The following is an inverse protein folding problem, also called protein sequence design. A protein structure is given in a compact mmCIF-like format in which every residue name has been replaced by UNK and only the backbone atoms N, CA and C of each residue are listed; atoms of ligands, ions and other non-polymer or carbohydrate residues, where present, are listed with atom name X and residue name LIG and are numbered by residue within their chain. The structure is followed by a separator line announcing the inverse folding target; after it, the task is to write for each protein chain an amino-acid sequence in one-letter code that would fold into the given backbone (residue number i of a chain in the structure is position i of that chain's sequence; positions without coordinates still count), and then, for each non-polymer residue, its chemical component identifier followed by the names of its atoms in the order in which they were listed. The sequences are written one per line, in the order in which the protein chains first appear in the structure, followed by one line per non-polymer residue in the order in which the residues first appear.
data_IF_172039622035
#
_entry.id   IF_172039622035
#
_cell.length_a   1.000
_cell.length_b   1.000
_cell.length_c   1.000
_cell.angle_alpha   90.00
_cell.angle_beta   90.00
_cell.angle_gamma   90.00
#
_symmetry.space_group_name_H-M   'P 1'
#
loop_
_entity.id
_entity.type
_entity.pdbx_description
1 polymer ?
#
# COMPACT_ATOMS: atom_id res chain seq x y z
N UNK A 1 -52.60 4.51 29.41
CA UNK A 1 -51.53 4.18 30.11
C UNK A 1 -50.92 3.57 28.91
N UNK A 2 -50.84 2.97 28.03
CA UNK A 2 -50.30 2.21 27.01
C UNK A 2 -50.00 2.86 25.92
N UNK A 3 -50.75 3.85 25.64
CA UNK A 3 -50.50 5.19 24.28
C UNK A 3 -49.16 6.02 25.00
N UNK A 4 -49.35 6.44 26.47
CA UNK A 4 -48.42 7.90 26.83
C UNK A 4 -46.37 6.51 26.51
N UNK A 5 -46.72 5.39 26.94
CA UNK A 5 -45.41 4.92 27.29
C UNK A 5 -45.31 4.75 25.35
N UNK A 6 -45.61 4.71 24.64
CA UNK A 6 -45.62 4.64 23.53
C UNK A 6 -45.20 5.97 22.85
N UNK A 7 -45.63 6.69 23.14
CA UNK A 7 -45.16 8.21 22.68
C UNK A 7 -44.10 8.57 23.49
N UNK A 8 -43.64 8.02 24.47
CA UNK A 8 -42.74 8.26 25.39
C UNK A 8 -41.61 7.89 24.99
N UNK A 9 -41.39 6.90 24.55
CA UNK A 9 -40.51 5.61 23.85
C UNK A 9 -40.07 6.25 22.47
N UNK A 10 -41.28 6.66 21.85
CA UNK A 10 -40.90 7.41 20.55
C UNK A 10 -40.43 8.47 20.61
N UNK A 11 -40.84 9.81 21.37
CA UNK A 11 -40.30 11.05 21.39
C UNK A 11 -38.66 10.87 22.26
N UNK A 12 -38.51 10.04 23.55
CA UNK A 12 -37.07 9.72 23.94
C UNK A 12 -37.45 10.90 25.35
N UNK A 13 -38.32 11.21 25.48
CA UNK A 13 -38.66 11.73 27.21
C UNK A 13 -39.04 11.05 28.12
N UNK A 14 -37.68 11.35 29.83
CA UNK A 14 -38.29 11.12 30.79
C UNK A 14 -38.39 9.44 30.59
N UNK A 15 -37.38 8.66 30.23
CA UNK A 15 -36.68 7.47 29.55
C UNK A 15 -35.90 6.81 31.12
N UNK A 16 -35.54 5.68 31.13
CA UNK A 16 -34.65 5.13 32.01
C UNK A 16 -33.39 5.01 31.14
N UNK A 17 -31.91 4.96 31.56
CA UNK A 17 -31.00 4.65 30.65
C UNK A 17 -31.03 3.34 30.05
N UNK A 18 -31.80 2.37 30.64
CA UNK A 18 -32.43 1.22 29.72
C UNK A 18 -33.14 0.85 28.49
N UNK A 19 -34.21 2.10 28.78
CA UNK A 19 -34.83 2.44 27.82
C UNK A 19 -34.48 2.80 26.69
N UNK A 20 -33.59 4.33 27.47
CA UNK A 20 -32.96 4.54 25.88
C UNK A 20 -31.87 3.86 24.85
N UNK A 21 -31.74 3.13 26.13
CA UNK A 21 -30.71 1.61 25.13
C UNK A 21 -31.47 0.99 24.07
N UNK A 22 -32.43 0.52 24.65
CA UNK A 22 -33.84 -0.25 23.93
C UNK A 22 -34.36 0.51 22.72
N UNK A 23 -34.51 1.71 22.80
CA UNK A 23 -34.71 2.86 22.07
C UNK A 23 -33.70 2.77 20.70
N UNK A 24 -32.47 2.69 20.77
CA UNK A 24 -31.73 2.84 19.96
C UNK A 24 -31.83 1.67 19.07
N UNK A 25 -32.10 0.26 19.76
CA UNK A 25 -32.35 -0.68 18.72
C UNK A 25 -33.55 -0.90 17.55
N UNK A 26 -34.58 -0.28 18.50
CA UNK A 26 -35.97 -0.31 18.13
C UNK A 26 -36.17 1.15 17.28
N UNK A 27 -35.59 2.08 17.09
CA UNK A 27 -36.03 3.20 16.27
C UNK A 27 -34.46 3.51 15.33
N UNK A 28 -33.58 2.41 15.25
CA UNK A 28 -31.94 2.77 14.64
C UNK A 28 -31.83 1.38 14.25
N UNK A 29 -31.08 0.50 14.81
CA UNK A 29 -30.50 -1.05 14.57
C UNK A 29 -31.09 -1.83 13.53
N UNK A 30 -32.92 -1.86 14.22
CA UNK A 30 -33.60 -3.21 13.76
C UNK A 30 -34.20 -2.26 12.70
N UNK A 31 -34.10 -0.63 12.16
CA UNK A 31 -34.46 -0.07 11.29
C UNK A 31 -34.37 -0.23 10.06
N UNK A 32 -32.74 -1.31 9.87
CA UNK A 32 -32.03 -1.63 8.87
C UNK A 32 -30.69 -0.70 9.14
N UNK A 33 -29.67 -0.47 7.49
CA UNK A 33 -28.18 -0.01 7.53
C UNK A 33 -28.48 0.90 7.58
N UNK A 34 -29.48 1.45 6.69
CA UNK A 34 -30.04 2.98 6.19
C UNK A 34 -30.15 4.01 7.60
N UNK A 35 -30.07 3.37 9.05
CA UNK A 35 -30.70 4.11 10.00
C UNK A 35 -29.47 4.16 11.16
N UNK A 36 -28.34 3.56 10.76
CA UNK A 36 -27.35 3.05 11.80
C UNK A 36 -26.70 4.56 11.84
N UNK A 37 -26.59 5.52 11.32
CA UNK A 37 -26.13 6.75 11.82
C UNK A 37 -27.07 7.80 12.80
N UNK A 38 -28.52 7.19 12.83
CA UNK A 38 -29.36 7.47 13.64
C UNK A 38 -29.31 6.73 15.23
N UNK A 39 -28.84 5.15 15.16
CA UNK A 39 -28.65 4.01 16.07
C UNK A 39 -28.00 4.70 16.80
N UNK A 40 -26.37 5.14 15.99
CA UNK A 40 -24.93 5.18 16.81
C UNK A 40 -25.81 7.09 17.68
N UNK A 41 -26.48 8.11 17.27
CA UNK A 41 -26.74 9.09 18.14
C UNK A 41 -27.67 8.58 19.43
N UNK A 42 -28.65 7.40 19.12
CA UNK A 42 -29.19 7.20 20.57
C UNK A 42 -28.62 6.25 21.19
N UNK A 43 -27.67 5.66 20.92
CA UNK A 43 -26.44 5.20 21.76
C UNK A 43 -25.63 6.02 22.34
N UNK A 44 -25.39 7.14 21.93
CA UNK A 44 -24.51 7.90 22.25
C UNK A 44 -25.39 8.68 23.80
N UNK A 45 -26.53 8.89 23.24
CA UNK A 45 -27.57 9.47 24.25
C UNK A 45 -27.53 8.55 25.48
N UNK A 46 -27.78 7.41 25.15
CA UNK A 46 -28.27 6.46 26.42
C UNK A 46 -26.99 6.35 27.39
N UNK A 47 -25.51 5.87 26.48
CA UNK A 47 -24.34 6.70 26.97
C UNK A 47 -24.42 7.48 28.34
N UNK A 48 -24.64 8.67 27.80
CA UNK A 48 -25.05 10.06 28.59
C UNK A 48 -26.16 10.03 29.63
N UNK A 49 -27.19 8.97 29.40
CA UNK A 49 -27.89 8.98 30.91
C UNK A 49 -27.49 7.72 32.01
N UNK A 50 -27.48 6.49 31.54
CA UNK A 50 -26.30 5.81 31.98
C UNK A 50 -25.38 6.56 33.04
N UNK A 51 -24.48 7.17 32.31
CA UNK A 51 -23.46 7.90 33.30
C UNK A 51 -23.68 8.31 34.20
N UNK A 52 -25.07 9.75 34.01
CA UNK A 52 -25.98 10.15 35.18
C UNK A 52 -26.11 9.53 36.10
N UNK A 53 -27.03 8.14 35.57
CA UNK A 53 -27.35 7.35 36.73
C UNK A 53 -26.07 6.45 37.06
N UNK A 54 -25.14 6.47 37.12
CA UNK A 54 -23.85 5.72 37.30
C UNK A 54 -23.70 4.35 37.14
N UNK A 55 -24.36 3.81 36.24
CA UNK A 55 -24.60 2.68 35.76
C UNK A 55 -23.59 2.42 34.57
N UNK A 56 -22.13 1.88 34.92
CA UNK A 56 -21.21 1.89 34.48
C UNK A 56 -20.80 0.82 33.08
N UNK A 57 -21.99 -0.26 33.87
CA UNK A 57 -22.03 -1.23 32.76
C UNK A 57 -22.79 -1.14 31.51
N UNK A 58 -23.91 -0.18 31.89
CA UNK A 58 -24.59 -0.09 30.29
C UNK A 58 -24.12 1.06 29.80
N UNK A 59 -23.57 2.20 30.45
CA UNK A 59 -22.44 3.41 30.04
C UNK A 59 -21.59 2.64 28.75
N UNK A 60 -20.85 1.76 29.31
CA UNK A 60 -19.69 1.50 28.81
C UNK A 60 -20.38 0.61 27.09
N UNK A 61 -21.36 -0.65 27.34
CA UNK A 61 -22.00 -0.75 26.29
C UNK A 61 -22.54 -0.55 25.83
N UNK A 62 -23.70 0.75 25.89
CA UNK A 62 -23.95 2.07 25.08
C UNK A 62 -23.00 2.52 24.27
N UNK A 63 -21.96 2.91 25.08
CA UNK A 63 -20.76 3.85 24.00
C UNK A 63 -20.04 3.36 23.17
N UNK A 64 -19.95 1.35 23.42
CA UNK A 64 -19.54 0.66 22.12
C UNK A 64 -20.17 0.42 20.77
N UNK A 65 -21.60 0.05 21.25
CA UNK A 65 -22.65 0.59 20.52
C UNK A 65 -22.37 2.12 19.16
N UNK A 66 -22.45 3.10 19.79
CA UNK A 66 -22.77 4.07 19.44
C UNK A 66 -21.14 3.64 18.55
N UNK A 67 -20.04 3.79 18.87
CA UNK A 67 -18.94 3.88 17.80
C UNK A 67 -19.20 2.97 16.92
N UNK A 68 -19.62 1.56 17.12
CA UNK A 68 -19.86 0.42 16.08
C UNK A 68 -20.74 0.82 15.04
N UNK A 69 -22.12 1.27 15.51
CA UNK A 69 -22.84 1.47 14.42
C UNK A 69 -22.12 3.38 13.87
N UNK A 70 -21.18 4.13 14.31
CA UNK A 70 -21.03 5.19 13.63
C UNK A 70 -19.83 4.57 13.10
N UNK A 71 -19.13 4.23 13.21
CA UNK A 71 -17.98 2.88 12.05
C UNK A 71 -18.96 2.44 10.47
N UNK A 72 -19.92 1.72 11.43
CA UNK A 72 -20.61 0.96 10.37
C UNK A 72 -21.77 2.03 9.02
N UNK A 73 -22.14 3.12 10.11
CA UNK A 73 -22.46 4.00 8.71
C UNK A 73 -21.42 4.98 8.09
N UNK A 74 -20.80 5.69 8.42
CA UNK A 74 -19.27 6.69 8.27
C UNK A 74 -18.75 5.86 7.42
N UNK A 75 -17.89 4.95 7.66
CA UNK A 75 -16.82 4.29 7.34
C UNK A 75 -15.18 5.09 8.00
N UNK A 76 -15.50 5.83 8.98
CA UNK A 76 -14.09 6.86 9.01
C UNK A 76 -13.50 6.02 10.03
N UNK A 77 -11.88 5.63 9.70
CA UNK A 77 -11.31 4.94 10.36
C UNK A 77 -10.95 4.91 11.83
N UNK A 78 -10.97 6.80 11.90
CA UNK A 78 -11.25 7.33 13.27
C UNK A 78 -11.39 7.00 14.34
N UNK A 79 -12.86 6.92 13.99
CA UNK A 79 -14.09 5.79 15.17
C UNK A 79 -13.00 4.36 15.76
N UNK A 80 -12.64 3.86 14.95
CA UNK A 80 -12.09 2.51 15.36
C UNK A 80 -11.12 2.73 16.42
N UNK A 81 -10.03 3.25 16.65
CA UNK A 81 -9.07 3.08 18.04
C UNK A 81 -10.29 3.61 19.22
N UNK A 82 -11.04 4.32 19.69
CA UNK A 82 -11.39 4.94 20.72
C UNK A 82 -13.05 3.47 20.80
N UNK A 83 -13.41 2.79 19.73
CA UNK A 83 -14.01 1.71 19.48
C UNK A 83 -13.60 0.68 20.21
N UNK A 84 -12.46 0.37 19.89
CA UNK A 84 -11.36 -0.57 19.90
C UNK A 84 -11.28 -0.76 21.93
N UNK A 85 -10.74 0.68 22.35
CA UNK A 85 -11.07 0.72 23.96
C UNK A 85 -12.31 0.89 24.93
N UNK A 86 -12.90 1.08 24.28
CA UNK A 86 -14.82 0.87 24.26
C UNK A 86 -15.26 -0.46 24.43
N UNK A 87 -14.52 -1.73 23.97
CA UNK A 87 -14.58 -3.39 23.96
C UNK A 87 -13.82 -3.95 24.98
N UNK A 88 -12.51 -3.68 25.32
CA UNK A 88 -11.34 -4.10 26.10
C UNK A 88 -12.57 -4.20 27.62
N UNK A 89 -13.28 -3.40 28.06
CA UNK A 89 -14.47 -3.92 28.72
C UNK A 89 -15.24 -4.53 29.66
N UNK A 90 -15.81 -5.17 27.96
CA UNK A 90 -16.76 -6.01 27.23
C UNK A 90 -16.29 -7.54 27.11
N UNK A 91 -17.07 -8.62 28.35
CA UNK A 91 -16.91 -10.11 27.44
C UNK A 91 -17.51 -10.29 26.20
N UNK A 92 -18.65 -9.84 26.37
CA UNK A 92 -19.87 -10.25 25.00
C UNK A 92 -20.28 -8.19 24.68
N UNK A 93 -20.87 -8.31 23.50
CA UNK A 93 -21.63 -7.33 22.84
C UNK A 93 -22.90 -7.85 21.91
N UNK A 94 -24.02 -6.96 22.07
CA UNK A 94 -25.05 -7.55 20.81
C UNK A 94 -24.52 -7.46 19.69
N UNK A 95 -24.74 -8.48 18.73
CA UNK A 95 -24.51 -9.16 17.46
C UNK A 95 -25.32 -7.98 16.40
N UNK A 96 -24.31 -7.60 15.26
CA UNK A 96 -24.56 -5.94 14.58
C UNK A 96 -25.95 -6.61 13.82
N UNK A 97 -27.22 -5.74 13.95
CA UNK A 97 -28.43 -5.82 13.67
C UNK A 97 -29.01 -6.81 14.75
N UNK A 98 -28.53 -6.85 15.84
CA UNK A 98 -30.09 -8.12 16.97
C UNK A 98 -29.60 -7.10 18.14
N UNK A 99 -31.17 -7.24 19.07
CA UNK A 99 -31.26 -6.25 20.18
C UNK A 99 -30.39 -8.20 21.25
N UNK A 100 -31.01 -9.42 20.99
CA UNK A 100 -30.87 -10.20 21.55
C UNK A 100 -29.92 -11.32 21.18
N UNK A 101 -29.22 -11.25 20.22
CA UNK A 101 -27.81 -12.47 20.10
C UNK A 101 -26.97 -11.53 20.53
N UNK A 102 -25.83 -12.10 20.96
CA UNK A 102 -24.29 -11.47 21.62
C UNK A 102 -23.16 -12.32 21.08
N UNK A 103 -22.06 -11.29 20.80
CA UNK A 103 -20.96 -12.23 20.07
C UNK A 103 -19.73 -11.86 21.21
N UNK A 104 -18.65 -12.82 21.15
CA UNK A 104 -17.21 -12.27 21.65
C UNK A 104 -16.79 -11.26 21.82
N UNK A 105 -17.08 -10.08 22.62
CA UNK A 105 -16.48 -8.89 22.02
C UNK A 105 -15.15 -8.76 21.80
N UNK A 106 -14.05 -9.74 22.30
CA UNK A 106 -12.80 -10.13 21.99
C UNK A 106 -12.77 -10.36 20.59
N UNK A 107 -13.30 -11.69 19.74
CA UNK A 107 -13.55 -11.65 18.43
C UNK A 107 -13.76 -10.11 17.74
N UNK A 108 -14.62 -9.83 18.20
CA UNK A 108 -15.42 -8.29 17.38
C UNK A 108 -13.80 -7.30 17.46
N UNK A 109 -13.58 -7.19 18.72
CA UNK A 109 -12.33 -6.35 19.02
C UNK A 109 -10.68 -6.97 17.63
N UNK A 110 -10.49 -8.13 17.62
CA UNK A 110 -9.75 -8.28 16.66
C UNK A 110 -9.62 -8.21 15.29
N UNK A 111 -11.11 -8.21 15.05
CA UNK A 111 -11.75 -7.93 13.22
C UNK A 111 -11.60 -6.28 13.28
N UNK A 112 -12.10 -5.69 14.07
CA UNK A 112 -11.81 -4.04 14.33
C UNK A 112 -10.34 -3.76 14.03
N UNK A 113 -9.69 -4.05 14.56
CA UNK A 113 -7.98 -4.20 15.46
C UNK A 113 -7.55 -4.49 13.74
N UNK A 114 -8.20 -5.13 12.90
CA UNK A 114 -7.23 -5.82 11.45
C UNK A 114 -7.67 -4.88 10.59
N UNK A 115 -9.11 -4.35 10.85
CA UNK A 115 -9.61 -2.93 10.17
C UNK A 115 -8.78 -1.88 10.21
N UNK A 116 -8.47 -1.60 11.42
CA UNK A 116 -7.69 -0.27 11.73
C UNK A 116 -5.72 -0.50 10.30
N UNK A 117 -5.73 -1.12 10.92
CA UNK A 117 -4.37 -1.86 10.52
C UNK A 117 -4.79 -1.74 9.05
N UNK A 118 -5.76 -2.42 8.37
CA UNK A 118 -5.57 -1.92 6.72
C UNK A 118 -6.12 -0.60 6.40
N UNK A 119 -6.80 -0.46 7.45
CA UNK A 119 -6.86 1.71 6.89
C UNK A 119 -5.70 2.08 7.18
N UNK A 120 -4.87 1.70 8.15
CA UNK A 120 -3.47 1.95 8.36
C UNK A 120 -2.57 2.09 7.22
N UNK A 121 -2.23 0.67 6.35
CA UNK A 121 -1.81 0.37 5.28
C UNK A 121 -2.26 1.33 3.91
N UNK A 122 -3.44 1.60 3.91
CA UNK A 122 -3.88 2.39 2.82
C UNK A 122 -3.30 3.77 3.09
N UNK A 123 -3.20 4.04 3.58
CA UNK A 123 -2.39 5.47 3.89
C UNK A 123 -0.54 5.69 4.27
N UNK A 124 0.19 4.61 4.66
CA UNK A 124 1.16 4.53 4.47
C UNK A 124 1.70 4.73 3.16
N UNK A 125 2.60 5.53 3.03
CA UNK A 125 4.22 5.63 1.55
C UNK A 125 4.06 4.18 1.01
N UNK A 126 4.22 3.80 -0.17
CA UNK A 126 4.15 2.73 -0.84
C UNK A 126 5.43 2.42 -0.92
N UNK A 127 6.23 3.15 -0.81
CA UNK A 127 7.75 2.96 -0.61
C UNK A 127 8.71 2.48 0.68
N UNK A 128 7.86 2.86 1.82
CA UNK A 128 7.86 2.65 3.40
C UNK A 128 7.96 0.94 3.46
N UNK A 129 8.76 -0.05 2.99
CA UNK A 129 8.31 -1.56 2.25
C UNK A 129 8.24 -1.81 4.22
N UNK A 130 9.36 -1.78 5.02
CA UNK A 130 9.73 -2.34 6.74
C UNK A 130 8.45 -1.99 7.25
N UNK A 131 7.52 -0.41 7.03
CA UNK A 131 6.45 -0.03 7.88
C UNK A 131 5.24 -1.47 7.17
N UNK A 132 5.19 -1.14 6.09
CA UNK A 132 3.94 -1.83 5.55
C UNK A 132 4.09 -3.61 6.02
N UNK A 133 5.38 -3.98 5.89
CA UNK A 133 5.27 -4.63 6.28
C UNK A 133 4.78 -5.22 7.50
N UNK A 134 5.06 -4.34 8.78
CA UNK A 134 5.32 -4.72 10.43
C UNK A 134 2.97 -4.48 10.56
N UNK A 135 2.60 -3.53 9.06
CA UNK A 135 1.45 -3.64 9.40
C UNK A 135 0.82 -4.75 9.10
N UNK A 136 1.33 -5.56 7.65
CA UNK A 136 0.82 -6.19 7.40
C UNK A 136 0.97 -7.85 8.51
N UNK A 137 1.81 -7.65 9.11
CA UNK A 137 1.83 -8.97 9.76
C UNK A 137 1.00 -8.95 10.71
N UNK A 138 0.75 -7.55 11.29
CA UNK A 138 -0.44 -7.01 12.75
C UNK A 138 -1.29 -7.41 11.90
N UNK A 139 -1.56 -7.05 11.11
CA UNK A 139 -3.47 -7.78 10.17
C UNK A 139 -3.59 -9.19 10.07
N UNK A 140 -2.24 -9.96 9.80
CA UNK A 140 -2.46 -11.52 9.63
C UNK A 140 -2.35 -11.56 10.90
N UNK A 141 -1.72 -11.53 12.14
CA UNK A 141 -2.23 -11.86 13.69
C UNK A 141 -3.63 -11.91 14.07
N UNK A 142 -4.15 -10.45 13.61
CA UNK A 142 -5.32 -9.95 14.23
C UNK A 142 -5.97 -11.30 13.62
N UNK A 143 -6.29 -11.71 12.18
CA UNK A 143 -7.17 -12.23 11.33
C UNK A 143 -6.88 -13.99 11.47
N UNK A 144 -5.53 -14.40 12.16
CA UNK A 144 -5.28 -15.64 12.83
C UNK A 144 -6.13 -15.70 14.22
N UNK A 145 -6.13 -14.92 15.12
CA UNK A 145 -7.22 -15.13 15.70
C UNK A 145 -8.18 -14.91 16.12
N UNK A 146 -8.94 -14.48 14.86
CA UNK A 146 -10.45 -15.02 14.39
C UNK A 146 -10.69 -16.01 13.88
N UNK A 147 -9.32 -16.90 13.01
CA UNK A 147 -9.60 -18.12 13.01
C UNK A 147 -10.12 -17.89 11.47
N UNK A 148 -11.27 -19.66 11.39
CA UNK A 148 -12.03 -19.96 10.39
C UNK A 148 -13.68 -18.93 10.65
N UNK A 149 -13.83 -18.53 11.38
CA UNK A 149 -15.02 -17.36 11.25
C UNK A 149 -15.11 -16.50 10.46
N UNK A 150 -16.68 -16.13 10.49
CA UNK A 150 -17.29 -15.55 9.27
C UNK A 150 -16.48 -13.92 10.07
N UNK A 151 -16.77 -13.32 9.38
CA UNK A 151 -16.68 -11.44 9.37
C UNK A 151 -17.28 -10.56 9.58
N UNK A 152 -17.60 -10.23 10.70
CA UNK A 152 -19.31 -9.78 10.99
C UNK A 152 -19.24 -8.38 10.25
N UNK A 153 -18.13 -7.14 10.91
CA UNK A 153 -18.41 -5.79 10.02
C UNK A 153 -18.34 -5.98 9.13
N UNK A 154 -17.33 -6.73 8.10
CA UNK A 154 -17.60 -7.18 6.80
C UNK A 154 -18.62 -6.88 5.94
N UNK A 155 -19.53 -8.47 6.56
CA UNK A 155 -20.51 -8.65 6.12
C UNK A 155 -21.51 -6.86 5.75
N UNK A 156 -21.37 -6.02 7.03
CA UNK A 156 -22.25 -4.69 6.98
C UNK A 156 -21.70 -3.52 6.43
N UNK A 157 -20.32 -3.95 5.82
CA UNK A 157 -19.42 -3.39 5.18
C UNK A 157 -18.44 -3.64 4.61
N UNK A 158 -18.83 -4.27 3.31
CA UNK A 158 -17.81 -4.99 2.38
C UNK A 158 -16.63 -3.87 1.97
N UNK A 159 -15.06 -4.12 1.99
CA UNK A 159 -14.38 -3.35 1.16
C UNK A 159 -14.20 -3.76 -0.33
N UNK A 160 -13.01 -3.68 -0.65
CA UNK A 160 -12.49 -3.76 -2.03
C UNK A 160 -11.71 -5.18 -2.02
N UNK A 161 -11.12 -5.72 -1.10
CA UNK A 161 -10.57 -6.72 -1.25
C UNK A 161 -11.03 -8.20 -1.63
N UNK A 162 -12.81 -8.17 -1.31
CA UNK A 162 -13.40 -9.24 -1.89
C UNK A 162 -13.04 -10.86 -1.08
N UNK A 163 -12.22 -10.67 0.26
CA UNK A 163 -11.84 -11.80 1.10
C UNK A 163 -12.36 -11.95 2.07
N UNK A 164 -13.49 -13.00 2.36
CA UNK A 164 -14.88 -12.71 3.51
C UNK A 164 -14.58 -13.64 4.46
N UNK A 165 -13.55 -14.26 4.49
CA UNK A 165 -13.17 -15.19 5.63
C UNK A 165 -11.67 -14.84 6.27
N UNK A 166 -11.32 -14.83 7.85
CA UNK A 166 -10.65 -14.29 8.73
C UNK A 166 -9.30 -15.24 7.86
N UNK A 167 -9.54 -16.51 7.97
CA UNK A 167 -7.94 -17.18 7.49
C UNK A 167 -7.21 -17.01 6.57
N UNK A 168 -8.12 -16.56 4.94
CA UNK A 168 -7.70 -16.36 3.95
C UNK A 168 -7.06 -14.94 4.09
N UNK A 169 -7.84 -13.94 4.91
CA UNK A 169 -7.28 -13.03 4.58
C UNK A 169 -6.02 -12.41 5.56
N UNK A 170 -5.65 -14.15 6.42
CA UNK A 170 -4.64 -13.72 7.53
C UNK A 170 -3.31 -14.23 6.63
N UNK A 171 -3.60 -15.39 5.64
CA UNK A 171 -2.58 -15.48 4.74
C UNK A 171 -2.07 -14.32 3.44
N UNK A 172 -3.73 -13.70 3.44
CA UNK A 172 -3.03 -12.65 2.26
C UNK A 172 -2.09 -11.63 3.12
N UNK A 173 -2.23 -11.18 4.29
CA UNK A 173 -1.28 -10.16 5.02
C UNK A 173 -0.20 -10.52 5.43
N UNK A 174 -0.19 -11.87 5.71
CA UNK A 174 1.32 -12.58 5.76
C UNK A 174 1.68 -12.29 4.65
N UNK A 175 1.60 -13.02 3.39
CA UNK A 175 2.07 -13.05 2.37
C UNK A 175 2.40 -11.69 1.41
N UNK A 176 1.59 -10.32 2.12
CA UNK A 176 2.14 -9.06 1.64
C UNK A 176 3.15 -8.47 2.57
N UNK A 177 3.09 -9.20 3.49
CA UNK A 177 3.96 -8.61 4.97
C UNK A 177 5.64 -9.32 4.46
N UNK A 178 5.68 -10.75 3.99
CA UNK A 178 7.07 -10.94 3.51
C UNK A 178 7.31 -10.60 1.87
N UNK A 179 6.58 -10.10 1.52
CA UNK A 179 6.58 -9.44 0.09
C UNK A 179 7.19 -7.82 0.35
N UNK A 180 6.85 -7.33 0.96
CA UNK A 180 7.33 -6.11 1.26
C UNK A 180 8.96 -6.43 2.17
N UNK A 181 8.91 -7.32 2.70
CA UNK A 181 10.57 -7.70 3.51
C UNK A 181 11.23 -7.87 2.71
N UNK A 182 10.57 -9.07 1.08
CA UNK A 182 12.05 -8.68 0.40
C UNK A 182 12.07 -7.48 -0.93
N UNK A 183 11.43 -6.58 -0.56
CA UNK A 183 11.37 -5.46 -1.41
C UNK A 183 12.60 -4.26 -0.70
N UNK A 184 12.05 -4.66 0.60
CA UNK A 184 13.81 -3.76 1.39
C UNK A 184 14.59 -4.35 1.51
N UNK A 185 14.62 -5.82 1.25
CA UNK A 185 16.35 -6.63 1.08
C UNK A 185 16.63 -6.73 -0.25
N UNK A 186 15.97 -6.38 -1.12
CA UNK A 186 15.89 -6.47 -2.37
C UNK A 186 17.37 -6.20 -3.30
N UNK A 187 17.87 -4.60 -3.02
CA UNK A 187 18.96 -3.86 -3.22
C UNK A 187 20.23 -4.47 -1.93
N UNK A 188 20.03 -4.89 -0.99
CA UNK A 188 21.43 -5.60 -0.32
C UNK A 188 21.70 -6.92 -0.55
N UNK A 189 20.32 -7.61 -0.13
CA UNK A 189 21.05 -9.39 -0.47
C UNK A 189 19.55 -9.61 -1.38
N UNK A 190 19.97 -10.12 -2.65
CA UNK A 190 18.68 -10.55 -3.44
C UNK A 190 18.66 -11.83 -3.33
N UNK A 191 19.53 -13.07 -2.34
CA UNK A 191 19.16 -14.57 -2.32
C UNK A 191 18.28 -14.56 -1.29
N UNK A 192 18.07 -13.71 -0.07
CA UNK A 192 17.24 -14.05 0.86
C UNK A 192 16.39 -12.93 0.46
N UNK A 193 16.57 -12.24 -0.24
CA UNK A 193 15.17 -11.36 -1.18
C UNK A 193 14.11 -12.47 -1.61
N UNK A 194 15.03 -13.33 -2.57
CA UNK A 194 14.01 -14.18 -3.06
C UNK A 194 13.57 -15.23 -2.43
N UNK A 195 13.99 -15.45 -1.38
CA UNK A 195 13.46 -16.89 -0.37
C UNK A 195 12.29 -16.05 0.12
N UNK A 196 12.42 -15.26 0.77
CA UNK A 196 11.37 -13.90 1.54
C UNK A 196 10.24 -14.03 0.28
N UNK A 197 10.56 -13.51 -0.70
CA UNK A 197 9.57 -13.68 -2.20
C UNK A 197 8.83 -14.66 -2.38
N UNK A 198 9.39 -16.36 -2.13
CA UNK A 198 9.25 -17.13 -2.16
C UNK A 198 8.26 -17.70 -1.35
N UNK A 199 8.58 -17.51 -0.10
CA UNK A 199 7.55 -17.39 1.03
C UNK A 199 6.26 -16.71 1.35
N UNK A 200 6.50 -15.35 0.20
CA UNK A 200 5.09 -14.70 0.14
C UNK A 200 4.29 -15.13 -0.77
N UNK A 201 5.18 -15.66 -1.74
CA UNK A 201 4.24 -16.35 -2.73
C UNK A 201 3.49 -17.59 -2.08
N UNK A 202 3.75 -18.66 -1.38
CA UNK A 202 3.55 -19.85 -0.92
C UNK A 202 2.38 -19.28 -0.21
N UNK A 203 2.21 -18.15 0.56
CA UNK A 203 1.45 -17.64 1.61
C UNK A 203 -0.06 -17.12 0.86
N UNK A 204 0.69 -16.40 -0.61
CA UNK A 204 -0.44 -15.62 -1.63
C UNK A 204 -1.17 -16.79 -2.02
N UNK A 205 -0.74 -18.34 -2.30
CA UNK A 205 -1.27 -18.85 -3.40
C UNK A 205 -2.41 -19.40 -2.22
N UNK A 206 -2.81 -19.19 -1.06
CA UNK A 206 -3.54 -19.70 0.41
C UNK A 206 -5.01 -18.82 0.12
N UNK A 207 -4.66 -17.39 -0.80
CA UNK A 207 -5.82 -16.28 -1.03
C UNK A 207 -6.01 -16.25 -2.37
N UNK A 208 -7.35 -15.67 -2.29
CA UNK A 208 -7.74 -15.23 -3.93
C UNK A 208 -7.35 -14.13 -4.23
N UNK A 209 -5.75 -14.13 -4.02
CA UNK A 209 -5.05 -12.86 -4.52
C UNK A 209 -4.05 -12.78 -6.09
N UNK A 210 -4.96 -12.81 -6.93
CA UNK A 210 -4.09 -13.21 -8.24
C UNK A 210 -2.88 -12.54 -8.86
N UNK A 211 -3.66 -10.76 -8.53
CA UNK A 211 -2.80 -9.64 -9.07
C UNK A 211 -1.43 -9.54 -8.40
N UNK A 212 -1.56 -10.31 -6.74
CA UNK A 212 -0.64 -10.02 -6.08
C UNK A 212 -0.05 -11.03 -5.76
N UNK A 213 -0.03 -12.31 -6.50
CA UNK A 213 0.74 -13.65 -6.82
C UNK A 213 1.55 -13.50 -8.59
N UNK A 214 0.94 -12.61 -9.20
CA UNK A 214 1.63 -12.10 -10.49
C UNK A 214 3.02 -11.35 -10.13
N UNK A 215 2.46 -10.50 -9.01
CA UNK A 215 3.65 -9.52 -9.28
C UNK A 215 4.76 -10.05 -8.59
N UNK A 216 4.32 -10.67 -7.04
CA UNK A 216 5.20 -11.54 -6.00
C UNK A 216 6.30 -12.54 -7.15
N UNK A 217 5.25 -13.44 -8.12
CA UNK A 217 6.52 -14.38 -9.27
C UNK A 217 7.73 -13.57 -10.26
N UNK A 218 6.55 -12.25 -10.70
CA UNK A 218 7.21 -11.31 -11.79
C UNK A 218 8.74 -10.62 -10.90
N UNK A 219 8.78 -10.12 -9.37
CA UNK A 219 9.74 -10.12 -8.51
C UNK A 219 10.46 -11.25 -8.19
N UNK A 220 10.30 -12.25 -7.70
CA UNK A 220 10.75 -13.42 -7.44
C UNK A 220 11.64 -14.00 -9.00
N UNK A 221 11.30 -14.42 -10.08
CA UNK A 221 11.93 -14.46 -11.41
C UNK A 221 13.20 -13.56 -11.56
N UNK A 222 13.00 -11.90 -11.35
CA UNK A 222 13.64 -10.98 -11.75
C UNK A 222 14.98 -11.46 -9.97
N UNK A 223 14.79 -11.46 -8.71
CA UNK A 223 15.41 -11.85 -8.05
C UNK A 223 16.63 -13.40 -8.47
N UNK A 224 16.24 -13.64 -8.84
CA UNK A 224 16.47 -15.27 -8.99
C UNK A 224 17.10 -15.51 -10.52
N UNK A 225 17.06 -14.31 -11.17
CA UNK A 225 17.68 -14.47 -12.23
C UNK A 225 19.74 -13.85 -12.48
N UNK A 226 20.37 -15.03 -12.80
CA UNK A 226 21.89 -14.82 -12.15
C UNK A 226 22.34 -14.64 -14.18
N UNK A 227 23.42 -13.43 -14.08
CA UNK A 227 23.89 -13.30 -14.68
C UNK A 227 25.47 -12.77 -15.07
N UNK A 228 26.36 -13.14 -15.74
CA UNK A 228 27.41 -12.15 -15.80
C UNK A 228 27.81 -11.21 -16.65
N UNK A 229 28.30 -10.20 -16.24
CA UNK A 229 28.41 -8.96 -16.46
C UNK A 229 29.60 -9.15 -17.62
N UNK A 230 28.75 -8.52 -18.72
CA UNK A 230 29.49 -8.34 -20.45
C UNK A 230 31.22 -7.40 -19.57
N UNK A 231 31.22 -6.66 -18.44
CA UNK A 231 32.25 -5.81 -18.85
C UNK A 231 33.31 -6.08 -17.85
N UNK A 232 32.97 -6.48 -16.57
CA UNK A 232 33.95 -7.21 -15.50
C UNK A 232 33.89 -8.75 -15.09
N UNK A 233 33.18 -9.29 -16.23
CA UNK A 233 32.73 -10.78 -15.98
C UNK A 233 32.11 -11.68 -14.62
N UNK A 234 31.67 -10.66 -13.79
CA UNK A 234 31.52 -10.98 -12.47
C UNK A 234 30.08 -10.95 -12.48
N UNK A 235 29.26 -12.21 -12.06
CA UNK A 235 28.35 -12.57 -11.59
C UNK A 235 27.47 -11.72 -10.51
N UNK A 236 26.27 -11.65 -11.56
CA UNK A 236 25.35 -11.22 -10.54
C UNK A 236 24.04 -11.51 -10.23
N UNK A 237 22.89 -11.28 -9.31
CA UNK A 237 21.83 -12.01 -9.31
C UNK A 237 20.70 -10.67 -9.13
N UNK A 238 19.39 -10.83 -9.64
CA UNK A 238 18.81 -9.92 -9.38
C UNK A 238 18.48 -8.61 -10.61
N UNK A 239 17.66 -9.66 -11.80
CA UNK A 239 17.56 -8.29 -12.97
C UNK A 239 16.97 -7.22 -12.65
N UNK A 240 17.60 -6.40 -13.28
CA UNK A 240 17.04 -4.87 -13.32
C UNK A 240 17.45 -4.11 -12.04
N UNK A 241 17.97 -5.01 -11.34
CA UNK A 241 18.41 -4.38 -9.52
C UNK A 241 19.85 -3.89 -9.47
N UNK A 242 20.63 -4.81 -10.02
CA UNK A 242 22.19 -5.28 -9.66
C UNK A 242 22.73 -5.32 -11.18
N UNK A 243 21.88 -6.01 -12.68
CA UNK A 243 22.36 -5.79 -13.72
C UNK A 243 20.89 -5.05 -14.72
N UNK A 244 21.92 -4.49 -15.66
CA UNK A 244 20.65 -4.32 -16.27
C UNK A 244 21.01 -4.44 -17.98
N UNK A 245 20.25 -4.81 -18.92
CA UNK A 245 20.24 -5.04 -19.99
C UNK A 245 20.59 -3.71 -20.94
N UNK A 246 21.67 -3.46 -21.34
CA UNK A 246 22.25 -1.96 -21.87
C UNK A 246 22.58 -2.29 -24.16
N UNK A 247 21.26 -1.44 -24.75
CA UNK A 247 22.09 -2.01 -26.22
C UNK A 247 23.61 -1.30 -26.39
N UNK A 248 23.82 -2.41 -27.36
CA UNK A 248 25.10 -2.96 -27.70
C UNK A 248 25.07 -3.39 -29.13
N UNK A 249 25.95 -2.86 -29.94
CA UNK A 249 26.13 -3.62 -31.51
C UNK A 249 26.75 -4.92 -31.00
N UNK A 250 26.24 -6.27 -30.91
CA UNK A 250 26.52 -8.05 -30.93
C UNK A 250 26.76 -8.20 -32.40
N UNK A 251 28.04 -8.54 -32.66
CA UNK A 251 27.96 -9.53 -33.60
C UNK A 251 27.59 -11.30 -33.46
N UNK A 252 27.70 -12.00 -34.18
CA UNK A 252 28.35 -13.81 -33.77
C UNK A 252 29.22 -13.90 -33.94
N UNK A 253 30.68 -13.18 -34.06
CA UNK A 253 31.87 -13.49 -33.89
C UNK A 253 32.03 -13.21 -32.17
N UNK A 254 31.45 -12.10 -31.15
CA UNK A 254 31.75 -11.93 -30.28
C UNK A 254 30.84 -13.11 -29.34
N UNK A 255 29.93 -13.49 -29.86
CA UNK A 255 29.66 -14.38 -29.14
C UNK A 255 30.33 -16.16 -29.33
N UNK A 256 30.83 -15.94 -30.13
CA UNK A 256 32.08 -17.27 -30.56
C UNK A 256 33.17 -17.73 -29.45
N UNK A 257 33.60 -15.69 -29.51
CA UNK A 257 34.67 -15.60 -28.25
C UNK A 257 34.64 -15.61 -26.91
N UNK A 258 33.40 -15.82 -26.53
CA UNK A 258 32.39 -15.54 -25.19
C UNK A 258 32.82 -17.33 -25.26
N UNK A 259 32.12 -18.12 -25.77
CA UNK A 259 32.00 -19.52 -26.08
C UNK A 259 33.26 -19.83 -26.07
N UNK A 260 34.25 -19.68 -26.06
CA UNK A 260 35.63 -20.48 -26.49
C UNK A 260 36.33 -19.66 -25.15
N UNK A 261 36.12 -18.69 -24.32
CA UNK A 261 36.41 -18.36 -23.16
C UNK A 261 35.54 -18.91 -21.94
N UNK A 262 34.58 -19.45 -22.08
CA UNK A 262 33.84 -20.64 -21.26
C UNK A 262 32.65 -19.33 -20.46
N UNK A 263 32.75 -17.97 -20.51
CA UNK A 263 31.50 -17.11 -20.38
C UNK A 263 29.97 -17.51 -20.63
N UNK A 264 29.28 -16.68 -19.47
CA UNK A 264 28.26 -16.67 -19.55
C UNK A 264 27.58 -16.03 -21.04
N UNK A 265 26.74 -17.13 -21.80
CA UNK A 265 26.58 -16.81 -23.25
C UNK A 265 25.07 -15.62 -22.94
N UNK A 266 23.97 -15.69 -21.95
CA UNK A 266 23.30 -15.49 -21.01
C UNK A 266 23.28 -14.07 -21.21
N UNK A 267 24.96 -13.51 -20.91
CA UNK A 267 25.12 -12.00 -20.75
C UNK A 267 24.95 -11.44 -22.64
N UNK A 268 24.74 -11.82 -23.64
CA UNK A 268 24.75 -11.45 -24.92
C UNK A 268 23.04 -11.56 -25.95
N UNK A 269 22.56 -10.78 -26.13
CA UNK A 269 21.18 -11.14 -26.73
C UNK A 269 21.33 -10.56 -28.13
N UNK A 270 21.90 -11.46 -29.18
CA UNK A 270 22.14 -11.10 -30.91
C UNK A 270 21.12 -10.75 -31.44
N UNK A 271 19.83 -11.32 -30.64
CA UNK A 271 18.39 -10.84 -31.67
C UNK A 271 18.08 -9.62 -30.92
N UNK A 272 18.16 -9.06 -29.72
CA UNK A 272 17.66 -7.82 -29.33
C UNK A 272 19.05 -6.69 -29.57
N UNK A 273 20.17 -7.18 -29.99
CA UNK A 273 21.11 -5.99 -29.57
C UNK A 273 21.82 -5.57 -28.32
N UNK A 274 21.63 -6.30 -27.51
CA UNK A 274 22.34 -5.91 -26.17
C UNK A 274 22.95 -6.86 -25.24
N UNK A 275 23.89 -6.36 -24.19
CA UNK A 275 24.82 -6.83 -23.41
C UNK A 275 24.41 -6.51 -22.15
N UNK A 276 24.71 -7.66 -20.99
CA UNK A 276 24.42 -7.53 -20.05
C UNK A 276 25.38 -6.45 -19.02
N UNK A 277 25.08 -5.58 -18.19
CA UNK A 277 26.25 -4.60 -17.64
C UNK A 277 25.67 -4.70 -15.74
N UNK A 278 26.54 -5.10 -15.47
CA UNK A 278 26.33 -4.63 -13.72
C UNK A 278 25.95 -3.08 -13.77
N UNK A 279 25.49 -2.90 -12.33
CA UNK A 279 24.74 -1.53 -12.02
C UNK A 279 26.27 -0.34 -11.93
N UNK A 280 27.58 -1.26 -11.34
CA UNK A 280 28.56 -0.33 -11.53
C UNK A 280 29.24 0.03 -12.74
N UNK A 281 29.51 -1.46 -13.44
CA UNK A 281 29.69 -0.88 -14.95
C UNK A 281 29.00 -0.11 -15.24
N UNK A 282 27.93 -0.61 -15.90
CA UNK A 282 26.58 0.69 -15.95
C UNK A 282 26.60 1.97 -15.83
N UNK A 283 26.34 2.19 -14.74
CA UNK A 283 26.78 3.78 -14.33
C UNK A 283 28.25 3.98 -14.57
N UNK A 284 29.40 3.76 -14.33
CA UNK A 284 30.55 4.11 -14.70
C UNK A 284 30.08 4.84 -16.52
N UNK A 285 30.28 3.96 -17.45
CA UNK A 285 29.63 4.14 -18.60
C UNK A 285 29.02 4.99 -18.91
N UNK A 286 27.18 5.26 -18.24
CA UNK A 286 26.56 6.22 -18.21
C UNK A 286 27.25 7.74 -18.16
N UNK A 287 28.03 7.72 -16.55
CA UNK A 287 28.72 8.72 -16.01
C UNK A 287 29.71 9.68 -17.16
N UNK A 288 30.59 8.53 -17.37
CA UNK A 288 31.52 8.98 -18.82
C UNK A 288 31.09 9.63 -19.89
N UNK A 289 29.72 9.00 -20.29
CA UNK A 289 29.28 9.34 -21.44
C UNK A 289 28.73 10.83 -21.71
N UNK A 290 28.12 11.14 -19.89
CA UNK A 290 27.58 12.24 -19.90
C UNK A 290 28.37 13.50 -19.84
N UNK A 291 29.66 13.05 -18.88
CA UNK A 291 31.19 13.98 -18.92
C UNK A 291 31.44 14.44 -20.04
N UNK A 292 31.57 13.60 -21.46
CA UNK A 292 31.77 13.80 -22.87
C UNK A 292 30.74 14.78 -23.56
N UNK A 293 29.33 14.30 -23.02
CA UNK A 293 28.36 15.14 -23.66
C UNK A 293 28.22 16.57 -23.22
N UNK A 294 28.25 17.21 -21.88
CA UNK A 294 28.36 18.07 -21.45
C UNK A 294 29.51 19.14 -22.04
N UNK A 295 30.54 18.29 -22.12
CA UNK A 295 32.04 19.03 -22.51
C UNK A 295 31.56 19.33 -24.21
N UNK A 296 31.25 18.22 -24.94
CA UNK A 296 30.90 18.88 -26.54
C UNK A 296 29.94 19.53 -26.49
N UNK A 297 28.74 19.97 -26.13
CA UNK A 297 27.45 20.88 -25.73
C UNK A 297 28.58 22.40 -25.28
N UNK A 298 29.42 22.03 -24.16
CA UNK A 298 30.41 23.46 -23.98
C UNK A 298 30.74 24.27 -25.07
N UNK A 299 31.74 23.23 -26.19
CA UNK A 299 32.75 23.22 -27.12
C UNK A 299 32.14 23.85 -28.19
N UNK A 300 30.61 22.92 -28.62
CA UNK A 300 29.80 23.52 -29.55
C UNK A 300 29.09 24.89 -29.19
N UNK A 301 28.86 25.33 -28.17
CA UNK A 301 28.46 26.41 -27.67
C UNK A 301 29.54 27.82 -27.95
N UNK A 302 30.35 27.79 -27.42
CA UNK A 302 31.77 28.50 -27.86
C UNK A 302 32.13 29.10 -29.25
N UNK A 303 31.88 27.35 -29.62
CA UNK A 303 32.10 27.94 -31.54
C UNK A 303 30.89 28.41 -32.16
N UNK A 304 29.77 28.12 -31.41
CA UNK A 304 28.85 29.52 -32.14
C UNK A 304 28.60 30.76 -31.43
N UNK A 305 29.18 30.98 -30.45
CA UNK A 305 29.32 32.45 -29.68
C UNK A 305 30.42 33.36 -30.57
N UNK A 306 31.00 32.46 -30.72
CA UNK A 306 32.37 33.35 -31.61
C UNK A 306 32.02 33.26 -33.18
N UNK A 307 31.09 32.49 -33.60
CA UNK A 307 30.99 32.72 -34.77
C UNK A 307 30.18 33.94 -35.37
N UNK A 308 28.70 34.03 -34.21
CA UNK A 308 28.25 35.04 -33.71
C UNK A 308 29.05 35.94 -33.69
N UNK A 309 29.94 36.34 -33.30
CA UNK A 309 30.58 37.53 -32.63
C UNK A 309 30.99 38.16 -34.02
N UNK A 310 32.06 37.21 -34.77
CA UNK A 310 32.61 36.96 -36.22
C UNK A 310 31.60 38.15 -37.06
N UNK A 311 30.64 37.29 -36.94
CA UNK A 311 29.15 38.10 -38.22
C UNK A 311 28.96 39.25 -37.72
N UNK A 312 28.65 39.36 -36.56
CA UNK A 312 28.49 40.78 -35.54
C UNK A 312 29.46 42.05 -35.82
N UNK A 313 30.81 41.63 -35.98
CA UNK A 313 32.24 42.52 -36.77
C UNK A 313 32.06 43.00 -38.13
N UNK A 314 31.38 41.67 -38.45
CA UNK A 314 31.43 41.95 -40.34
C UNK A 314 30.35 42.80 -40.81
N UNK A 315 28.94 42.68 -40.45
CA UNK A 315 28.11 43.37 -40.22
C UNK A 315 28.48 45.19 -39.94
N UNK A 316 28.84 45.26 -38.57
CA UNK A 316 29.39 46.92 -38.05
C UNK A 316 30.21 47.42 -39.38
N UNK A 317 31.03 46.26 -39.96
CA UNK A 317 31.86 46.62 -40.61
C UNK A 317 31.33 47.18 -42.37
N UNK A 318 30.76 46.40 -42.80
CA UNK A 318 29.81 46.96 -43.58
C UNK A 318 29.01 48.44 -43.59
N UNK A 319 27.84 48.00 -42.81
CA UNK A 319 27.33 49.29 -41.99
C UNK A 319 28.31 50.66 -42.20
N UNK A 320 29.19 50.54 -41.01
CA UNK A 320 30.31 51.68 -41.58
C UNK A 320 30.53 51.53 -43.37
N UNK A 321 30.96 50.59 -43.82
CA UNK A 321 31.15 51.25 -45.21
C UNK A 321 29.85 51.55 -46.00
N UNK A 322 28.86 51.17 -45.85
CA UNK A 322 27.63 51.86 -46.49
C UNK A 322 26.84 52.84 -45.82
N UNK A 323 27.38 53.48 -45.20
CA UNK A 323 27.15 54.78 -44.37
C UNK A 323 28.27 56.16 -44.78
N UNK A 324 29.53 55.42 -45.20
CA UNK A 324 30.56 56.27 -45.89
C UNK A 324 30.01 56.56 -47.56
N UNK A 325 29.84 56.03 -48.14
CA UNK A 325 29.24 55.76 -49.27
C UNK A 325 27.75 56.56 -49.42
N UNK A 326 27.05 56.50 -48.42
CA UNK A 326 25.58 57.63 -47.88
C UNK A 326 25.86 59.12 -48.09
N UNK A 327 27.09 59.16 -47.69
CA UNK A 327 27.27 60.60 -47.24
C UNK A 327 28.61 61.65 -48.37
N UNK A 328 28.56 60.67 -49.53
CA UNK A 328 29.01 61.65 -50.88
C UNK A 328 27.39 61.33 -51.55
#
# INVERSE_FOLDING_TARGET
MRLLKKLQHRVGVALSPQEHYTRAFSQGVLLGRDKYAAAAQLFEQAARHAGQAQDAGLQRRANANALLYGFLAGGSPQTLSPLLQALDGLDDIEQIGSQAEFVDAKALHHELAARLAEATIAVLDPSAHLERARHHRGAARYFEAIGGQALITYAHRPDSLGIERADLRSFFHDGQARYHEALDQAHTDPEAAADAMNEALVALLQAPAKDQQQAAERWLERLRTQRSCWSCGREFLGAELHYHHVPATVRGYVVEVLRRAGHDLASVDLSSQRVVLCATCGTMVQTIADAQAVRRVTELRAEVEAQFAGLQHQLAGLERRVNALSVR
#
